data_IF_812279936885
#
_entry.id   IF_812279936885
#
_cell.length_a   1.000
_cell.length_b   1.000
_cell.length_c   1.000
_cell.angle_alpha   90.00
_cell.angle_beta   90.00
_cell.angle_gamma   90.00
#
_symmetry.space_group_name_H-M   'P 1'
#
loop_
_entity.id
_entity.type
_entity.pdbx_description
1 polymer ?
#
# COMPACT_ATOMS: atom_id res chain seq x y z
N UNK A 1 14.83 18.37 18.94
CA UNK A 1 14.81 17.11 18.05
C UNK A 1 13.96 17.21 16.87
N UNK A 2 12.67 17.77 17.48
CA UNK A 2 10.97 17.80 16.98
C UNK A 2 11.20 18.63 15.87
N UNK A 3 11.45 20.12 16.30
CA UNK A 3 11.31 21.30 15.59
C UNK A 3 12.70 21.53 14.38
N UNK A 4 13.78 20.86 14.55
CA UNK A 4 14.49 20.54 13.50
C UNK A 4 14.00 19.60 12.18
N UNK A 5 13.44 18.64 12.64
CA UNK A 5 12.75 17.38 11.85
C UNK A 5 11.84 18.02 10.78
N UNK A 6 11.23 18.91 11.93
CA UNK A 6 9.67 19.93 11.05
C UNK A 6 10.53 20.98 10.10
N UNK A 7 11.62 21.59 10.21
CA UNK A 7 12.28 22.51 9.96
C UNK A 7 13.08 22.04 8.33
N UNK A 8 13.28 20.94 8.51
CA UNK A 8 13.70 20.18 7.74
C UNK A 8 12.89 19.70 6.34
N UNK A 9 12.52 19.17 6.49
CA UNK A 9 10.73 18.98 5.77
C UNK A 9 10.22 20.16 5.03
N UNK A 10 10.15 21.16 6.01
CA UNK A 10 10.05 22.56 4.92
C UNK A 10 10.73 22.95 3.97
N UNK A 11 11.90 22.59 3.97
CA UNK A 11 13.06 22.88 3.34
C UNK A 11 13.03 21.99 1.73
N UNK A 12 12.96 22.63 1.07
CA UNK A 12 12.76 22.72 -0.46
C UNK A 12 13.28 21.22 -1.24
N UNK A 13 14.68 20.98 -0.62
CA UNK A 13 15.33 19.47 -0.36
C UNK A 13 14.51 18.46 0.33
N UNK A 14 13.95 18.74 1.58
CA UNK A 14 12.80 17.98 2.16
C UNK A 14 11.95 17.61 1.58
N UNK A 15 11.42 18.68 0.60
CA UNK A 15 10.56 18.37 0.05
C UNK A 15 10.17 17.08 -1.17
N UNK A 16 11.55 17.05 -1.93
CA UNK A 16 11.42 16.30 -2.42
C UNK A 16 12.15 14.88 -2.12
N UNK A 17 12.79 14.94 -0.75
CA UNK A 17 12.76 13.15 -0.26
C UNK A 17 11.81 12.92 0.14
N UNK A 18 11.06 13.97 0.48
CA UNK A 18 9.34 13.48 1.08
C UNK A 18 8.41 12.78 0.51
N UNK A 19 8.73 13.53 -0.97
CA UNK A 19 8.34 13.13 -2.41
C UNK A 19 8.28 12.09 -2.97
N UNK A 20 9.72 11.51 -2.70
CA UNK A 20 10.70 10.28 -3.21
C UNK A 20 10.16 8.92 -2.19
N UNK A 21 10.03 9.57 -0.68
CA UNK A 21 9.47 8.66 0.23
C UNK A 21 7.75 8.53 0.15
N UNK A 22 7.03 9.13 -0.44
CA UNK A 22 6.19 9.22 -0.60
C UNK A 22 5.68 8.30 -2.25
N UNK A 23 6.57 8.63 -3.03
CA UNK A 23 6.58 7.64 -4.54
C UNK A 23 7.15 6.18 -3.86
N UNK A 24 7.79 5.95 -2.67
CA UNK A 24 8.15 4.58 -2.05
C UNK A 24 6.84 4.25 -1.64
N UNK A 25 5.91 4.60 -1.22
CA UNK A 25 4.75 4.43 -0.53
C UNK A 25 3.48 3.74 -1.48
N UNK A 26 3.67 3.76 -2.64
CA UNK A 26 3.12 3.01 -3.93
C UNK A 26 2.92 1.57 -3.22
N UNK A 27 3.43 0.55 -2.68
CA UNK A 27 3.14 -0.50 -2.07
C UNK A 27 2.32 -0.52 -1.10
N UNK A 28 1.76 0.40 -0.27
CA UNK A 28 0.84 0.35 0.61
C UNK A 28 -0.12 1.00 0.14
N UNK A 29 -0.65 1.53 -1.44
CA UNK A 29 -1.59 1.94 -1.76
C UNK A 29 -1.93 0.28 -2.68
N UNK A 30 -1.06 -0.20 -3.71
CA UNK A 30 -1.19 -1.63 -3.94
C UNK A 30 -1.99 -2.41 -3.30
N UNK A 31 -1.00 -2.23 -2.06
CA UNK A 31 -1.95 -3.31 -0.61
C UNK A 31 -3.43 -3.02 -0.63
N UNK A 32 -3.49 -1.69 -0.11
CA UNK A 32 -5.09 -1.64 0.09
C UNK A 32 -6.06 -1.62 -0.90
N UNK A 33 -5.77 -1.36 -2.07
CA UNK A 33 -6.47 -1.68 -3.25
C UNK A 33 -6.65 -3.03 -3.69
N UNK A 34 -5.55 -3.96 -3.45
CA UNK A 34 -5.97 -5.15 -3.53
C UNK A 34 -6.39 -6.16 -2.74
N UNK A 35 -6.43 -5.67 -1.17
CA UNK A 35 -7.48 -6.02 0.13
C UNK A 35 -9.21 -5.91 -0.83
N UNK A 36 -9.24 -4.58 -1.00
CA UNK A 36 -10.40 -3.99 -1.11
C UNK A 36 -11.02 -4.61 -2.17
N UNK A 37 -9.78 -4.75 -3.47
CA UNK A 37 -10.73 -5.66 -4.65
C UNK A 37 -11.03 -7.36 -4.39
N UNK A 38 -10.13 -8.09 -3.36
CA UNK A 38 -9.96 -8.99 -3.10
C UNK A 38 -11.85 -9.28 -2.14
N UNK A 39 -11.58 -8.40 -1.55
CA UNK A 39 -13.41 -8.31 -0.30
C UNK A 39 -14.63 -7.88 -1.36
N UNK A 40 -14.27 -7.36 -2.44
CA UNK A 40 -15.49 -7.04 -3.33
C UNK A 40 -16.07 -8.54 -4.03
N UNK A 41 -14.45 -9.03 -4.97
CA UNK A 41 -14.23 -10.05 -5.57
C UNK A 41 -15.46 -11.59 -4.47
N UNK A 42 -14.98 -11.17 -3.67
CA UNK A 42 -15.42 -12.32 -2.55
C UNK A 42 -17.35 -12.20 -2.49
N UNK A 43 -17.33 -10.97 -1.94
CA UNK A 43 -18.64 -10.54 -1.96
C UNK A 43 -19.75 -11.18 -3.05
N UNK A 44 -19.23 -10.56 -4.24
CA UNK A 44 -19.75 -11.09 -5.37
C UNK A 44 -19.89 -12.58 -5.70
N UNK A 45 -18.63 -13.31 -5.42
CA UNK A 45 -18.34 -14.96 -5.43
C UNK A 45 -19.64 -15.76 -4.67
N UNK A 46 -19.95 -14.88 -3.33
CA UNK A 46 -20.91 -15.27 -2.62
C UNK A 46 -22.22 -15.39 -2.87
N UNK A 47 -22.28 -13.99 -3.37
CA UNK A 47 -23.89 -14.05 -4.04
C UNK A 47 -24.04 -14.64 -5.26
N UNK A 48 -23.19 -14.86 -6.15
CA UNK A 48 -23.88 -15.92 -7.18
C UNK A 48 -23.75 -17.44 -6.75
N UNK A 49 -22.96 -17.55 -5.82
CA UNK A 49 -23.04 -19.13 -4.90
C UNK A 49 -24.31 -19.28 -4.92
N UNK A 50 -24.85 -18.30 -3.79
CA UNK A 50 -26.34 -18.04 -3.37
C UNK A 50 -27.64 -17.97 -4.71
N UNK A 51 -27.53 -17.98 -5.79
CA UNK A 51 -28.15 -18.01 -6.96
C UNK A 51 -28.67 -16.51 -7.44
N UNK A 52 -27.70 -15.55 -6.76
CA UNK A 52 -28.13 -14.15 -6.84
C UNK A 52 -28.01 -14.08 -8.80
N UNK A 53 -28.40 -13.02 -8.80
CA UNK A 53 -28.30 -12.79 -10.79
C UNK A 53 -26.79 -11.76 -10.70
N UNK A 54 -26.15 -11.47 -11.21
CA UNK A 54 -24.82 -10.31 -11.03
C UNK A 54 -24.82 -9.44 -11.07
N UNK A 55 -26.03 -8.36 -11.70
CA UNK A 55 -26.58 -7.25 -11.30
C UNK A 55 -26.85 -6.85 -9.53
N UNK A 56 -27.59 -8.02 -8.89
CA UNK A 56 -27.99 -7.34 -7.73
C UNK A 56 -26.77 -8.28 -7.07
N UNK A 57 -25.60 -9.27 -7.73
CA UNK A 57 -24.48 -9.36 -6.68
C UNK A 57 -23.44 -8.14 -6.63
N UNK A 58 -23.48 -7.58 -7.71
CA UNK A 58 -22.92 -6.34 -7.99
C UNK A 58 -23.08 -5.62 -6.56
N UNK A 59 -24.81 -4.76 -6.95
CA UNK A 59 -25.49 -4.05 -5.82
C UNK A 59 -24.93 -3.99 -4.08
N UNK A 60 -25.27 -5.58 -3.73
CA UNK A 60 -24.99 -5.66 -2.63
C UNK A 60 -23.75 -5.22 -2.48
N UNK A 61 -22.96 -5.94 -3.20
CA UNK A 61 -21.25 -5.95 -3.03
C UNK A 61 -20.57 -4.13 -2.80
N UNK A 62 -21.32 -3.02 -3.24
CA UNK A 62 -20.63 -1.96 -2.60
C UNK A 62 -20.65 -1.80 -1.64
N UNK A 63 -21.84 -1.97 -0.35
CA UNK A 63 -21.94 -2.24 0.89
C UNK A 63 -20.88 -2.72 1.39
N UNK A 64 -19.46 -3.10 0.97
CA UNK A 64 -18.73 -4.10 1.26
C UNK A 64 -17.15 -2.68 0.50
N UNK A 65 -17.11 -2.51 -0.32
CA UNK A 65 -16.20 -1.44 -0.94
C UNK A 65 -15.90 -0.56 -0.22
N UNK A 66 -15.02 -0.12 0.25
CA UNK A 66 -14.54 1.04 1.36
C UNK A 66 -14.02 2.12 0.45
N UNK A 67 -13.21 1.74 -0.84
CA UNK A 67 -12.66 2.76 -1.59
C UNK A 67 -13.77 3.80 -2.77
N UNK A 68 -13.46 4.69 -2.03
CA UNK A 68 -14.52 5.27 -2.94
C UNK A 68 -14.26 5.02 -4.51
N UNK A 69 -12.82 5.00 -5.15
CA UNK A 69 -12.56 4.80 -6.56
C UNK A 69 -13.23 3.14 -7.13
N UNK A 70 -13.70 2.15 -6.04
CA UNK A 70 -13.70 1.05 -6.40
C UNK A 70 -15.37 1.01 -6.25
N UNK A 71 -16.15 2.18 -5.73
CA UNK A 71 -17.31 2.38 -5.79
C UNK A 71 -18.13 2.85 -7.04
N UNK A 72 -16.85 3.57 -7.57
CA UNK A 72 -17.35 4.10 -8.77
C UNK A 72 -16.85 2.94 -9.72
N UNK A 73 -16.17 2.13 -9.79
CA UNK A 73 -16.39 0.74 -10.81
C UNK A 73 -17.22 0.13 -10.69
N UNK A 74 -17.97 0.01 -9.63
CA UNK A 74 -19.14 -1.03 -8.86
C UNK A 74 -20.06 -0.27 -9.64
N UNK A 75 -20.56 0.73 -9.32
CA UNK A 75 -21.59 1.50 -10.29
C UNK A 75 -21.68 2.04 -11.93
N UNK A 76 -20.58 1.30 -12.21
CA UNK A 76 -20.65 1.78 -13.80
C UNK A 76 -20.63 0.33 -13.82
N UNK A 77 -20.13 -0.59 -13.49
CA UNK A 77 -20.36 -1.92 -14.05
C UNK A 77 -22.14 -2.40 -13.68
N UNK A 78 -22.52 -1.71 -13.07
CA UNK A 78 -24.12 -2.12 -12.82
C UNK A 78 -24.78 -1.25 -14.04
N UNK A 79 -24.63 -0.41 -14.31
CA UNK A 79 -24.92 0.65 -15.27
C UNK A 79 -24.82 -0.21 -16.82
N UNK A 80 -23.32 -0.85 -16.78
CA UNK A 80 -22.98 -1.31 -17.92
C UNK A 80 -24.12 -3.07 -18.02
N UNK A 81 -24.24 -3.77 -17.11
CA UNK A 81 -25.08 -4.57 -17.32
C UNK A 81 -26.80 -3.94 -17.50
N UNK A 82 -27.07 -2.66 -17.23
CA UNK A 82 -28.89 -2.23 -17.37
C UNK A 82 -28.28 -2.14 -19.04
N UNK A 83 -27.77 -1.29 -19.69
CA UNK A 83 -27.27 -1.95 -21.05
C UNK A 83 -26.46 -2.52 -22.00
N UNK A 84 -26.75 -4.00 -21.22
CA UNK A 84 -26.03 -4.90 -22.21
C UNK A 84 -24.76 -5.29 -22.11
N UNK A 85 -23.66 -4.15 -21.83
CA UNK A 85 -21.87 -4.01 -22.02
C UNK A 85 -21.99 -5.30 -20.74
N UNK A 86 -20.54 -5.78 -20.97
CA UNK A 86 -19.91 -6.03 -20.05
C UNK A 86 -19.55 -5.90 -18.52
N UNK A 87 -19.88 -5.92 -17.35
CA UNK A 87 -19.49 -5.52 -15.95
C UNK A 87 -18.00 -5.86 -16.32
N UNK A 88 -17.35 -6.38 -16.60
CA UNK A 88 -15.73 -6.62 -16.42
C UNK A 88 -15.29 -5.53 -17.07
N UNK A 89 -15.42 -4.75 -18.03
CA UNK A 89 -14.96 -3.74 -18.59
C UNK A 89 -14.44 -2.71 -17.91
N UNK A 90 -15.18 -2.05 -16.89
CA UNK A 90 -14.71 -1.18 -15.97
C UNK A 90 -13.41 -1.34 -14.82
N UNK A 91 -13.78 -2.27 -14.41
CA UNK A 91 -12.48 -3.01 -13.77
C UNK A 91 -10.88 -3.26 -14.48
N UNK A 92 -11.11 -3.72 -15.72
CA UNK A 92 -9.95 -3.72 -16.84
C UNK A 92 -9.00 -2.16 -16.86
N UNK A 93 -10.22 -1.45 -17.33
CA UNK A 93 -9.97 -0.23 -17.71
C UNK A 93 -9.76 0.75 -16.74
N UNK A 94 -9.75 0.79 -15.27
CA UNK A 94 -10.13 1.19 -13.93
C UNK A 94 -7.86 0.11 -13.39
N UNK A 95 -7.41 -0.35 -13.78
CA UNK A 95 -6.46 -0.89 -13.95
C UNK A 95 -6.65 -1.76 -12.31
N UNK A 96 -8.07 -1.83 -11.91
CA UNK A 96 -7.95 -3.01 -10.41
C UNK A 96 -7.84 -4.36 -11.12
N UNK A 97 -7.01 -5.18 -10.01
CA UNK A 97 -6.44 -6.01 -10.70
C UNK A 97 -5.31 -6.18 -11.26
N UNK A 98 -4.69 -7.41 -11.31
CA UNK A 98 -3.76 -8.03 -12.68
C UNK A 98 -4.48 -8.03 -13.87
N UNK A 99 -4.39 -7.64 -15.26
CA UNK A 99 -4.66 -8.01 -16.46
C UNK A 99 -5.22 -9.13 -16.40
N UNK A 100 -4.86 -10.59 -15.97
CA UNK A 100 -4.91 -11.58 -15.91
C UNK A 100 -6.55 -11.40 -14.71
N UNK A 101 -6.50 -10.83 -14.05
CA UNK A 101 -7.96 -11.08 -13.47
C UNK A 101 -9.30 -10.28 -14.02
N UNK A 102 -8.92 -9.68 -14.84
CA UNK A 102 -9.77 -9.39 -15.62
C UNK A 102 -10.03 -10.19 -17.21
N UNK A 103 -8.73 -11.18 -17.23
CA UNK A 103 -9.37 -12.27 -18.15
C UNK A 103 -9.75 -12.96 -17.96
N UNK A 104 -9.90 -13.66 -16.37
CA UNK A 104 -10.13 -14.70 -15.95
C UNK A 104 -11.92 -14.42 -15.81
N UNK A 105 -12.59 -13.48 -15.72
CA UNK A 105 -13.77 -13.02 -15.06
C UNK A 105 -14.03 -12.98 -16.71
N UNK A 106 -13.88 -12.45 -17.89
CA UNK A 106 -13.92 -12.61 -19.04
C UNK A 106 -14.07 -14.26 -19.25
N UNK A 107 -13.59 -14.76 -19.11
CA UNK A 107 -13.81 -16.80 -19.34
C UNK A 107 -14.68 -17.09 -18.57
N UNK A 108 -14.59 -16.50 -17.45
CA UNK A 108 -15.90 -16.98 -16.06
C UNK A 108 -17.08 -16.96 -17.05
N UNK A 109 -17.41 -15.70 -17.51
CA UNK A 109 -18.65 -15.09 -17.89
C UNK A 109 -19.05 -16.13 -19.10
N UNK A 110 -18.53 -16.63 -19.89
CA UNK A 110 -18.69 -17.98 -20.96
C UNK A 110 -18.78 -19.20 -20.53
N UNK A 111 -18.57 -19.80 -19.27
CA UNK A 111 -17.85 -20.94 -18.94
C UNK A 111 -18.91 -20.77 -17.21
N UNK A 112 -17.87 -21.24 -16.14
CA UNK A 112 -18.95 -21.23 -15.21
C UNK A 112 -18.50 -19.78 -14.24
N UNK A 113 -19.09 -19.08 -13.93
CA UNK A 113 -18.31 -17.81 -13.54
C UNK A 113 -18.13 -18.08 -11.68
N UNK A 114 -19.15 -18.98 -10.94
CA UNK A 114 -18.74 -19.10 -9.56
C UNK A 114 -17.41 -19.59 -9.45
N UNK A 115 -16.96 -20.85 -10.42
CA UNK A 115 -15.73 -21.40 -10.16
C UNK A 115 -14.75 -20.77 -10.74
N UNK A 116 -14.77 -19.58 -11.62
CA UNK A 116 -13.71 -18.90 -12.11
C UNK A 116 -13.49 -17.87 -10.82
N UNK A 117 -14.69 -17.31 -10.36
CA UNK A 117 -14.70 -16.84 -9.31
C UNK A 117 -13.43 -16.80 -8.30
N UNK A 118 -13.75 -18.33 -7.95
CA UNK A 118 -12.65 -19.20 -6.43
C UNK A 118 -11.21 -19.05 -7.14
N UNK A 119 -10.49 -19.36 -8.52
CA UNK A 119 -9.25 -19.13 -8.81
C UNK A 119 -9.21 -18.24 -8.32
N UNK A 120 -10.03 -17.00 -9.50
CA UNK A 120 -9.68 -15.78 -9.04
C UNK A 120 -9.07 -15.30 -7.65
N UNK A 121 -10.05 -15.81 -6.76
CA UNK A 121 -9.94 -15.37 -5.45
C UNK A 121 -8.66 -16.07 -4.91
N UNK A 122 -7.92 -17.53 -4.85
CA UNK A 122 -6.92 -17.67 -4.91
C UNK A 122 -5.45 -16.88 -5.99
N UNK A 123 -6.06 -16.48 -6.71
CA UNK A 123 -4.34 -15.71 -7.62
C UNK A 123 -4.64 -14.34 -6.52
N UNK A 124 -5.46 -13.68 -6.62
CA UNK A 124 -5.68 -11.94 -5.32
C UNK A 124 -4.63 -12.60 -4.28
N UNK A 125 -5.21 -14.00 -3.55
CA UNK A 125 -4.58 -14.19 -2.24
C UNK A 125 -3.34 -14.20 -2.65
N UNK A 126 -2.69 -15.03 -3.30
CA UNK A 126 -1.41 -14.91 -3.76
C UNK A 126 -0.77 -13.36 -4.33
N UNK A 127 -1.28 -12.59 -4.80
CA UNK A 127 -0.90 -11.24 -5.22
C UNK A 127 -0.68 -10.93 -4.34
N UNK A 128 -1.18 -10.60 -3.03
CA UNK A 128 -1.87 -10.12 -1.35
C UNK A 128 -0.53 -10.24 -0.78
N UNK A 129 0.07 -11.78 -1.07
CA UNK A 129 1.21 -12.47 -0.19
C UNK A 129 2.52 -11.77 -0.48
N UNK A 130 2.89 -12.21 -1.84
CA UNK A 130 3.66 -10.73 -2.94
C UNK A 130 4.11 -9.82 -2.29
N UNK A 131 2.82 -8.67 -2.28
CA UNK A 131 2.89 -7.35 -1.68
C UNK A 131 3.84 -7.29 -0.63
N UNK A 132 2.77 -8.16 0.81
CA UNK A 132 3.32 -8.61 2.02
C UNK A 132 4.85 -8.86 2.12
N UNK A 133 4.99 -9.55 1.22
CA UNK A 133 6.35 -10.16 1.53
C UNK A 133 7.43 -8.82 0.75
N UNK A 134 7.13 -8.74 -0.39
CA UNK A 134 8.19 -6.97 -0.31
C UNK A 134 8.05 -5.83 0.51
N UNK A 135 6.93 -5.45 1.03
CA UNK A 135 7.15 -4.91 2.27
C UNK A 135 7.70 -5.36 3.53
N UNK A 136 7.54 -7.08 3.69
CA UNK A 136 8.60 -7.73 4.73
C UNK A 136 10.33 -7.49 4.69
N UNK A 137 10.37 -7.54 3.81
CA UNK A 137 11.65 -7.30 3.22
C UNK A 137 12.50 -5.75 3.21
N UNK A 138 11.66 -5.27 2.80
CA UNK A 138 12.13 -3.66 2.73
C UNK A 138 12.42 -2.91 4.52
N UNK A 139 11.36 -4.04 5.62
CA UNK A 139 11.06 -3.16 7.23
C UNK A 139 12.48 -3.57 7.93
N UNK A 140 13.29 -4.64 7.56
CA UNK A 140 14.68 -4.48 7.99
C UNK A 140 15.32 -3.35 7.77
N UNK A 141 15.47 -3.40 6.48
CA UNK A 141 16.52 -2.12 6.43
C UNK A 141 16.12 -0.74 6.53
N UNK A 142 15.03 -0.27 6.75
CA UNK A 142 14.35 0.81 7.18
C UNK A 142 14.92 1.16 8.84
N UNK A 143 14.30 -0.25 9.25
CA UNK A 143 15.01 -0.24 10.80
C UNK A 143 16.30 -0.07 11.00
N UNK A 144 17.33 -0.61 10.48
CA UNK A 144 18.57 -0.05 10.41
C UNK A 144 18.99 1.38 10.29
N UNK A 145 18.43 1.91 9.48
CA UNK A 145 18.88 2.90 8.97
C UNK A 145 17.99 3.97 10.27
N UNK A 146 16.98 3.08 10.40
CA UNK A 146 16.76 4.72 12.10
C UNK A 146 17.48 4.00 13.19
N UNK A 147 18.06 3.16 13.59
CA UNK A 147 19.09 2.86 14.91
C UNK A 147 19.86 3.46 14.65
N UNK A 148 20.70 3.58 13.41
CA UNK A 148 22.12 3.73 13.32
C UNK A 148 21.81 5.63 13.43
N UNK A 149 20.71 6.09 13.10
CA UNK A 149 20.88 7.12 12.71
C UNK A 149 20.43 7.98 14.81
N UNK A 150 19.86 7.24 15.19
CA UNK A 150 19.85 7.33 16.97
C UNK A 150 21.31 7.22 17.71
N UNK A 151 21.78 6.12 16.88
CA UNK A 151 23.31 6.10 17.60
C UNK A 151 24.71 7.28 17.13
N UNK A 152 24.16 7.27 16.11
CA UNK A 152 25.27 8.85 15.49
C UNK A 152 24.57 9.90 16.23
N UNK A 153 23.16 10.38 16.38
CA UNK A 153 22.93 11.64 17.56
C UNK A 153 23.18 11.40 18.68
N UNK A 154 23.14 10.20 19.11
CA UNK A 154 23.89 10.15 20.82
C UNK A 154 25.00 10.09 20.71
N UNK A 155 26.25 9.09 19.72
CA UNK A 155 27.46 9.78 20.01
C UNK A 155 27.83 10.92 19.33
N UNK A 156 27.17 12.00 18.93
CA UNK A 156 27.80 13.59 18.58
C UNK A 156 27.37 14.57 19.95
N UNK A 157 26.04 13.70 20.56
CA UNK A 157 25.52 14.81 21.41
C UNK A 157 26.46 14.53 22.85
N UNK A 158 26.87 12.97 22.91
CA UNK A 158 27.83 12.94 24.30
C UNK A 158 29.04 13.24 24.26
N UNK A 159 29.84 12.25 23.02
CA UNK A 159 31.14 12.10 22.85
C UNK A 159 31.99 13.29 22.53
N UNK A 160 31.54 14.32 21.75
CA UNK A 160 31.53 15.51 21.93
C UNK A 160 32.06 16.83 22.56
N UNK A 161 30.68 17.13 23.51
CA UNK A 161 31.19 17.49 25.01
C UNK A 161 32.09 16.82 25.67
N UNK A 162 31.82 15.34 26.33
CA UNK A 162 33.54 14.79 26.46
C UNK A 162 34.74 14.84 26.57
N UNK A 163 34.93 15.04 25.07
CA UNK A 163 36.11 15.24 24.48
C UNK A 163 36.29 17.10 24.59
N UNK A 164 35.92 17.95 24.22
CA UNK A 164 35.88 19.21 24.86
C UNK A 164 36.20 19.52 26.47
N UNK A 165 35.35 18.53 27.25
CA UNK A 165 36.52 18.93 28.68
C UNK A 165 37.24 18.06 28.48
N UNK A 166 37.78 17.46 28.38
CA UNK A 166 39.16 16.39 28.45
C UNK A 166 39.80 17.36 28.26
N UNK A 167 39.80 17.65 26.64
CA UNK A 167 40.99 18.25 25.97
C UNK A 167 40.94 19.92 27.07
N UNK A 168 39.61 20.59 27.30
CA UNK A 168 39.95 22.05 27.44
C UNK A 168 40.53 21.77 29.20
N UNK A 169 40.74 20.90 30.26
CA UNK A 169 41.21 20.39 31.21
C UNK A 169 42.68 20.47 30.87
N UNK A 170 43.32 19.55 29.56
CA UNK A 170 44.47 19.41 29.36
C UNK A 170 44.99 20.65 29.19
N UNK A 171 44.67 21.38 28.66
CA UNK A 171 45.70 22.65 28.23
C UNK A 171 45.78 23.97 29.31
N UNK A 172 44.36 23.82 30.55
CA UNK A 172 44.44 24.75 31.43
C UNK A 172 45.92 23.95 32.35
N UNK A 173 45.81 22.66 32.61
CA UNK A 173 47.04 21.98 33.02
C UNK A 173 48.29 22.78 32.71
N UNK A 174 48.36 22.77 31.51
CA UNK A 174 49.84 23.36 30.94
C UNK A 174 50.34 24.35 30.95
N UNK A 175 49.34 25.18 31.41
CA UNK A 175 49.31 26.90 31.88
C UNK A 175 49.91 27.29 33.15
N UNK A 176 50.06 25.98 33.72
CA UNK A 176 50.40 26.31 35.21
C UNK A 176 52.01 25.70 35.56
N UNK A 177 53.04 25.07 34.45
CA UNK A 177 54.23 25.06 35.09
C UNK A 177 54.72 25.84 33.91
#
# INVERSE_FOLDING_TARGET
AIAAIMAYVRTPKGRYQWHLFKYKAPIFGALIYAIDFSRVMKAISLNLKNGMRIQQALEVSKNVAKNNVMLSILETSINNCLIGKSWVEPFEESGFGNAMSAEMLKVGMQTDLPKMMDKLMEFIESDIDAILQKIMKVLPEVSYILVGTVLIFFVCVVLVPCIQVYMGGFMFSSSYM
#
